data_IF_035828456987
#
_entry.id   IF_035828456987
#
_cell.length_a   1.000
_cell.length_b   1.000
_cell.length_c   1.000
_cell.angle_alpha   90.00
_cell.angle_beta   90.00
_cell.angle_gamma   90.00
#
_symmetry.space_group_name_H-M   'P 1'
#
loop_
_entity.id
_entity.type
_entity.pdbx_description
1 polymer ?
#
# COMPACT_ATOMS: atom_id res chain seq x y z
N UNK A 1 30.99 4.16 11.43
CA UNK A 1 29.94 3.72 12.03
C UNK A 1 28.66 4.42 11.67
N UNK A 2 27.94 3.40 10.82
CA UNK A 2 26.91 3.64 9.73
C UNK A 2 25.60 4.23 10.66
N UNK A 3 25.57 5.98 10.61
CA UNK A 3 24.05 6.30 11.23
C UNK A 3 23.17 6.19 10.39
N UNK A 4 22.43 5.23 10.60
CA UNK A 4 20.93 4.59 10.04
C UNK A 4 20.17 5.82 10.64
N UNK A 5 19.57 6.97 9.80
CA UNK A 5 18.46 8.15 10.16
C UNK A 5 17.68 8.00 10.43
N UNK A 6 16.94 8.23 10.82
CA UNK A 6 15.92 7.68 11.72
C UNK A 6 14.61 7.71 10.58
N UNK A 7 14.91 8.72 9.46
CA UNK A 7 14.19 8.58 7.99
C UNK A 7 13.72 7.35 7.50
N UNK A 8 14.45 6.35 7.76
CA UNK A 8 14.37 5.60 6.99
C UNK A 8 13.72 4.07 7.87
N UNK A 9 13.76 4.09 8.87
CA UNK A 9 13.30 3.51 10.20
C UNK A 9 11.23 3.59 10.29
N UNK A 10 11.17 4.97 9.51
CA UNK A 10 10.01 5.40 10.11
C UNK A 10 8.82 5.22 8.57
N UNK A 11 9.97 4.95 7.97
CA UNK A 11 9.46 4.46 5.97
C UNK A 11 9.34 3.10 5.83
N UNK A 12 10.29 1.99 6.89
CA UNK A 12 10.01 0.66 6.87
C UNK A 12 8.61 0.30 7.58
N UNK A 13 8.42 0.95 9.06
CA UNK A 13 6.75 0.86 9.41
C UNK A 13 5.87 1.55 8.40
N UNK A 14 5.75 2.43 7.60
CA UNK A 14 4.89 2.93 6.73
C UNK A 14 4.75 1.92 5.86
N UNK A 15 5.85 1.23 5.42
CA UNK A 15 5.64 0.47 4.33
C UNK A 15 4.45 -0.82 4.97
N UNK A 16 5.03 -1.57 6.11
CA UNK A 16 4.44 -2.67 6.69
C UNK A 16 3.02 -2.23 6.78
N UNK A 17 3.22 -0.97 7.54
CA UNK A 17 1.22 -0.07 8.14
C UNK A 17 0.77 -0.20 6.64
N UNK A 18 0.75 -0.02 5.07
CA UNK A 18 0.63 -0.03 3.88
C UNK A 18 0.24 -1.19 3.11
N UNK A 19 1.33 -1.91 3.76
CA UNK A 19 0.98 -3.55 3.09
C UNK A 19 -0.39 -4.41 3.70
N UNK A 20 -0.30 -4.38 5.19
CA UNK A 20 -1.45 -4.32 6.10
C UNK A 20 -2.52 -3.62 5.56
N UNK A 21 -2.88 -2.77 5.11
CA UNK A 21 -4.20 -1.91 4.42
C UNK A 21 -4.55 -2.49 3.29
N UNK A 22 -3.34 -2.43 2.68
CA UNK A 22 -3.33 -3.27 1.09
C UNK A 22 -4.37 -4.76 0.93
N UNK A 23 -3.98 -5.23 1.75
CA UNK A 23 -3.95 -6.74 1.91
C UNK A 23 -5.91 -6.69 2.58
N UNK A 24 -6.27 -5.97 3.47
CA UNK A 24 -7.18 -6.21 4.16
C UNK A 24 -8.61 -5.01 3.19
N UNK A 25 -7.91 -4.19 2.39
CA UNK A 25 -8.33 -3.65 1.17
C UNK A 25 -8.86 -4.62 -0.24
N UNK A 26 -7.45 -5.69 -0.17
CA UNK A 26 -7.42 -6.87 -1.20
C UNK A 26 -8.91 -7.66 -0.91
N UNK A 27 -8.94 -8.08 0.31
CA UNK A 27 -9.92 -9.12 0.65
C UNK A 27 -11.25 -8.55 1.28
N UNK A 28 -11.65 -7.15 1.07
CA UNK A 28 -12.98 -6.67 1.30
C UNK A 28 -13.73 -6.42 -0.42
N UNK A 29 -12.53 -5.84 -1.21
CA UNK A 29 -12.51 -5.81 -2.68
C UNK A 29 -13.54 -6.99 -2.95
N UNK A 30 -12.52 -8.13 -2.73
CA UNK A 30 -12.95 -10.00 -3.32
C UNK A 30 -14.20 -9.90 -2.60
N UNK A 31 -14.42 -9.53 -1.61
CA UNK A 31 -15.64 -9.91 -0.88
C UNK A 31 -16.67 -9.01 -1.42
N UNK A 32 -16.36 -7.40 -1.89
CA UNK A 32 -17.46 -6.89 -2.60
C UNK A 32 -18.06 -7.40 -4.12
N UNK A 33 -17.04 -7.66 -4.74
CA UNK A 33 -17.34 -8.41 -5.83
C UNK A 33 -18.10 -9.32 -5.88
N UNK A 34 -17.81 -11.08 -5.06
CA UNK A 34 -18.92 -11.60 -4.60
C UNK A 34 -20.10 -11.13 -4.74
N UNK A 35 -20.35 -9.68 -3.86
CA UNK A 35 -21.79 -9.71 -3.53
C UNK A 35 -22.21 -8.61 -4.15
N UNK A 36 -21.74 -8.99 -5.60
CA UNK A 36 -22.11 -7.57 -6.66
C UNK A 36 -21.81 -6.29 -6.55
N UNK A 37 -20.94 -6.23 -5.91
CA UNK A 37 -20.92 -4.74 -5.50
C UNK A 37 -19.43 -4.20 -5.98
N UNK A 38 -20.01 -3.83 -7.16
CA UNK A 38 -18.93 -3.25 -7.84
C UNK A 38 -17.92 -2.09 -8.00
N UNK A 39 -19.07 -1.08 -7.45
CA UNK A 39 -19.06 0.48 -7.09
C UNK A 39 -18.00 0.07 -5.67
N UNK A 40 -18.63 -0.25 -5.14
CA UNK A 40 -17.57 -0.40 -3.62
C UNK A 40 -16.53 -1.38 -3.55
N UNK A 41 -16.19 -2.30 -4.20
CA UNK A 41 -15.00 -2.91 -4.80
C UNK A 41 -14.10 -1.70 -5.47
N UNK A 42 -14.56 -1.20 -6.38
CA UNK A 42 -13.27 -0.19 -6.92
C UNK A 42 -13.07 0.84 -6.27
N UNK A 43 -13.82 1.30 -5.39
CA UNK A 43 -13.43 2.27 -4.18
C UNK A 43 -12.43 1.88 -3.30
N UNK A 44 -12.26 0.07 -2.43
CA UNK A 44 -11.66 -0.27 -2.13
C UNK A 44 -9.94 -0.93 -3.23
N UNK A 45 -10.34 -1.09 -4.23
CA UNK A 45 -8.99 -0.49 -5.21
C UNK A 45 -8.02 0.72 -5.53
N UNK A 46 -9.14 1.87 -5.09
CA UNK A 46 -9.02 3.30 -5.57
C UNK A 46 -8.04 3.65 -3.91
N UNK A 47 -8.55 3.29 -2.99
CA UNK A 47 -7.94 3.48 -1.78
C UNK A 47 -6.86 2.42 -1.49
N UNK A 48 -6.23 1.34 -2.10
CA UNK A 48 -5.55 0.70 -2.05
C UNK A 48 -4.34 1.55 -3.26
N UNK A 49 -4.50 1.74 -4.00
CA UNK A 49 -3.56 2.35 -5.38
C UNK A 49 -3.22 3.69 -4.85
N UNK A 50 -4.39 4.22 -3.42
CA UNK A 50 -4.02 5.95 -3.24
C UNK A 50 -2.74 5.25 -1.99
N UNK A 51 -3.09 4.41 -1.21
CA UNK A 51 -2.05 4.09 -0.16
C UNK A 51 -0.38 3.84 -0.73
N UNK A 52 -0.67 2.83 -1.66
CA UNK A 52 0.50 2.86 -2.52
C UNK A 52 1.49 4.10 -3.24
N UNK A 53 0.53 5.08 -3.44
CA UNK A 53 1.01 6.18 -4.43
C UNK A 53 1.28 7.23 -3.26
N UNK A 54 0.61 7.27 -2.11
CA UNK A 54 1.03 8.15 -0.97
C UNK A 54 1.96 8.43 0.04
N UNK A 55 2.32 6.41 0.03
CA UNK A 55 3.63 5.75 0.11
C UNK A 55 4.60 7.16 -1.00
N UNK A 56 5.41 8.53 -0.49
CA UNK A 56 6.30 8.88 -1.20
C UNK A 56 7.59 8.27 -1.55
N UNK A 57 7.43 6.51 -2.45
CA UNK A 57 8.79 5.96 -2.82
C UNK A 57 9.58 7.36 -3.11
N UNK A 58 10.69 7.27 -2.90
CA UNK A 58 11.83 7.98 -3.21
C UNK A 58 12.21 7.08 -4.75
N UNK A 59 12.97 7.28 -5.65
CA UNK A 59 12.74 6.91 -7.08
C UNK A 59 13.09 5.58 -7.26
N UNK A 60 14.28 5.14 -5.77
CA UNK A 60 15.05 3.53 -4.90
C UNK A 60 13.79 2.91 -4.96
N UNK A 61 13.15 3.04 -4.35
CA UNK A 61 11.89 2.27 -3.70
C UNK A 61 10.64 1.63 -4.51
N UNK A 62 10.53 2.98 -6.07
CA UNK A 62 10.35 2.56 -6.71
C UNK A 62 10.52 1.68 -7.89
N UNK A 63 11.92 1.30 -8.00
CA UNK A 63 12.67 1.03 -8.73
C UNK A 63 12.91 -0.81 -7.92
N UNK A 64 13.13 -0.96 -7.03
CA UNK A 64 12.78 -1.88 -5.95
C UNK A 64 11.60 -3.02 -6.31
N UNK A 65 10.21 -2.04 -6.10
CA UNK A 65 8.59 -2.68 -6.34
C UNK A 65 8.41 -3.14 -7.95
N UNK A 66 9.13 -2.37 -9.19
CA UNK A 66 8.93 -3.00 -10.04
C UNK A 66 9.87 -4.33 -10.75
N UNK A 67 10.86 -4.81 -10.10
CA UNK A 67 11.69 -5.64 -10.04
C UNK A 67 10.87 -7.19 -9.55
#
# INVERSE_FOLDING_TARGET
MATASPVVEDQAKYLEDTLGVVKVQAFQMKRCLDNHKLMDGLKHCSTMLSELRTSSLTPKNYYELCK
#
